data_IF_756321500444
#
_entry.id   IF_756321500444
#
_cell.length_a   1.000
_cell.length_b   1.000
_cell.length_c   1.000
_cell.angle_alpha   90.00
_cell.angle_beta   90.00
_cell.angle_gamma   90.00
#
_symmetry.space_group_name_H-M   'P 1'
#
loop_
_entity.id
_entity.type
_entity.pdbx_description
1 polymer ?
#
# COMPACT_ATOMS: atom_id res chain seq x y z
N UNK A 1 -31.17 9.90 11.23
CA UNK A 1 -30.37 10.87 10.82
C UNK A 1 -28.91 11.47 12.07
N UNK A 2 -27.97 10.89 12.14
CA UNK A 2 -27.03 11.31 13.39
C UNK A 2 -26.52 12.57 12.37
N UNK A 3 -26.89 13.68 13.17
CA UNK A 3 -26.15 15.19 12.90
C UNK A 3 -24.72 14.88 14.13
N UNK A 4 -23.81 14.60 13.03
CA UNK A 4 -21.98 14.72 13.14
C UNK A 4 -22.39 15.84 13.54
N UNK A 5 -21.65 16.53 14.63
CA UNK A 5 -20.65 17.90 14.18
C UNK A 5 -19.67 18.17 13.64
N UNK A 6 -19.18 19.09 13.29
CA UNK A 6 -17.84 19.09 12.42
C UNK A 6 -16.65 18.42 13.08
N UNK A 7 -16.32 18.98 13.93
CA UNK A 7 -15.77 18.16 15.28
C UNK A 7 -15.64 16.90 15.19
N UNK A 8 -17.21 16.14 15.11
CA UNK A 8 -16.91 14.61 15.37
C UNK A 8 -16.45 14.01 13.99
N UNK A 9 -16.87 14.75 12.65
CA UNK A 9 -16.39 14.77 11.19
C UNK A 9 -15.06 14.76 11.03
N UNK A 10 -13.89 15.72 11.61
CA UNK A 10 -13.20 15.61 11.70
C UNK A 10 -12.08 14.87 12.52
N UNK A 11 -12.44 14.46 13.99
CA UNK A 11 -12.02 13.26 14.15
C UNK A 11 -12.33 11.80 13.83
N UNK A 12 -13.40 11.91 12.94
CA UNK A 12 -13.63 10.67 12.17
C UNK A 12 -12.61 10.48 11.21
N UNK A 13 -12.41 11.52 10.19
CA UNK A 13 -11.45 11.38 9.56
C UNK A 13 -9.74 11.46 9.66
N UNK A 14 -9.35 12.03 10.77
CA UNK A 14 -8.37 11.57 11.41
C UNK A 14 -8.30 10.10 11.82
N UNK A 15 -8.80 9.67 12.68
CA UNK A 15 -8.78 8.39 13.08
C UNK A 15 -8.93 7.48 11.58
N UNK A 16 -9.26 7.63 10.72
CA UNK A 16 -8.63 7.18 9.42
C UNK A 16 -7.80 6.94 9.16
N UNK A 17 -7.07 8.23 9.07
CA UNK A 17 -6.19 8.68 8.55
C UNK A 17 -4.76 7.76 9.16
N UNK A 18 -5.18 7.72 11.05
CA UNK A 18 -3.93 7.30 11.60
C UNK A 18 -4.31 5.52 11.74
N UNK A 19 -5.61 5.25 11.30
CA UNK A 19 -5.68 3.38 11.22
C UNK A 19 -5.58 3.42 9.78
N UNK A 20 -5.15 4.25 9.08
CA UNK A 20 -4.47 3.58 7.87
C UNK A 20 -2.90 3.44 7.80
N UNK A 21 -2.45 4.54 8.65
CA UNK A 21 -1.09 4.45 8.94
C UNK A 21 -0.68 3.24 10.13
N UNK A 22 -1.60 2.49 11.36
CA UNK A 22 -1.18 1.75 11.82
C UNK A 22 -1.58 0.23 11.02
N UNK A 23 -2.26 0.04 10.32
CA UNK A 23 -2.78 -0.86 8.96
C UNK A 23 -1.08 -1.04 8.33
N UNK A 24 -0.60 0.03 7.71
CA UNK A 24 0.35 0.24 6.83
C UNK A 24 1.92 -0.57 8.34
N UNK A 25 2.14 -0.21 8.95
CA UNK A 25 2.81 -0.69 10.03
C UNK A 25 2.59 -2.04 10.33
N UNK A 26 1.60 -2.95 11.14
CA UNK A 26 0.96 -3.82 11.39
C UNK A 26 0.91 -5.12 10.27
N UNK A 27 1.44 -4.13 9.01
CA UNK A 27 1.75 -5.05 7.40
C UNK A 27 3.01 -5.26 7.07
N UNK A 28 3.42 -4.48 7.54
CA UNK A 28 5.34 -4.16 7.39
C UNK A 28 5.58 -5.24 8.33
N UNK A 29 5.16 -5.14 9.74
CA UNK A 29 5.61 -6.29 10.94
C UNK A 29 5.11 -7.32 10.65
N UNK A 30 4.20 -7.85 9.95
CA UNK A 30 3.70 -9.16 9.44
C UNK A 30 4.55 -9.58 8.43
N UNK A 31 5.15 -8.59 7.12
CA UNK A 31 5.78 -9.08 6.22
C UNK A 31 7.28 -9.33 6.72
N UNK A 32 7.59 -8.62 8.18
CA UNK A 32 9.04 -8.71 8.68
C UNK A 32 8.87 -10.07 9.23
N UNK A 33 7.88 -9.89 9.84
CA UNK A 33 7.31 -11.58 10.72
C UNK A 33 8.01 -12.80 9.83
N UNK A 34 7.01 -12.41 8.75
CA UNK A 34 7.19 -13.68 7.94
C UNK A 34 8.47 -13.80 6.97
N UNK A 35 9.39 -12.75 6.90
CA UNK A 35 10.90 -12.95 6.37
C UNK A 35 11.96 -13.35 7.35
N UNK A 36 11.50 -12.90 8.70
CA UNK A 36 12.31 -13.72 9.75
C UNK A 36 11.98 -15.43 10.36
N UNK A 37 10.38 -15.74 10.00
CA UNK A 37 10.14 -17.02 9.91
C UNK A 37 10.66 -17.76 8.76
N UNK A 38 10.97 -16.99 7.40
CA UNK A 38 11.59 -17.63 5.94
C UNK A 38 12.84 -17.42 6.06
N UNK A 39 13.99 -16.94 6.85
CA UNK A 39 14.84 -16.80 7.07
C UNK A 39 15.65 -18.23 8.23
N UNK A 40 14.80 -18.26 9.13
CA UNK A 40 14.95 -19.29 10.00
C UNK A 40 15.06 -20.84 9.52
N UNK A 41 13.81 -20.42 8.39
CA UNK A 41 13.65 -21.74 7.89
C UNK A 41 14.68 -22.47 6.69
N UNK A 42 15.09 -20.79 6.49
CA UNK A 42 16.63 -21.37 5.14
C UNK A 42 17.39 -22.36 5.85
N UNK A 43 18.03 -22.21 6.94
CA UNK A 43 18.96 -23.25 7.59
C UNK A 43 18.76 -24.42 7.92
N UNK A 44 17.26 -24.86 8.23
CA UNK A 44 17.37 -26.30 8.81
C UNK A 44 17.14 -27.12 7.50
N UNK A 45 17.27 -28.35 7.49
CA UNK A 45 16.26 -29.51 6.36
C UNK A 45 15.44 -29.67 6.47
N UNK A 46 14.72 -29.56 7.70
CA UNK A 46 13.33 -29.90 8.18
C UNK A 46 12.34 -28.66 7.75
N UNK A 47 13.19 -27.91 7.31
CA UNK A 47 11.98 -26.17 7.20
C UNK A 47 11.98 -26.35 5.48
N UNK A 48 13.47 -26.88 4.52
CA UNK A 48 13.39 -27.24 3.20
C UNK A 48 12.39 -28.25 3.15
N UNK A 49 12.23 -29.24 4.05
CA UNK A 49 11.28 -30.43 3.61
C UNK A 49 9.87 -29.99 4.10
N UNK A 50 9.76 -28.97 4.56
CA UNK A 50 8.12 -28.31 5.17
C UNK A 50 7.86 -27.37 4.20
N UNK A 51 8.55 -26.72 3.15
CA UNK A 51 8.01 -25.75 2.62
C UNK A 51 8.56 -26.64 1.14
N UNK A 52 8.72 -27.62 0.71
CA UNK A 52 8.77 -29.21 -0.07
C UNK A 52 7.57 -29.43 -0.34
N UNK A 53 7.27 -30.10 1.16
CA UNK A 53 5.99 -30.67 1.66
C UNK A 53 4.88 -29.67 1.45
N UNK A 54 4.43 -28.40 1.58
CA UNK A 54 3.64 -27.37 1.82
C UNK A 54 3.75 -27.63 -0.32
N UNK A 55 4.53 -26.80 -0.50
CA UNK A 55 4.73 -26.49 -2.29
C UNK A 55 4.02 -28.01 -2.49
N UNK A 56 4.25 -29.19 -2.17
CA UNK A 56 3.68 -30.46 -2.57
C UNK A 56 2.26 -31.10 -2.31
N UNK A 57 2.13 -30.43 -0.79
CA UNK A 57 0.68 -30.59 -0.24
C UNK A 57 -0.39 -29.40 -1.27
N UNK A 58 0.24 -28.32 -1.82
CA UNK A 58 -0.79 -27.31 -2.82
C UNK A 58 -0.40 -27.51 -4.25
N UNK A 59 0.34 -28.75 -4.29
CA UNK A 59 0.43 -29.91 -5.37
C UNK A 59 1.42 -29.43 -6.48
N UNK A 60 2.03 -28.63 -6.05
CA UNK A 60 3.17 -27.73 -6.98
C UNK A 60 1.94 -26.95 -8.22
N UNK A 61 0.39 -26.74 -8.17
CA UNK A 61 -0.14 -26.44 -9.49
C UNK A 61 -0.61 -24.99 -8.85
N UNK A 62 -0.41 -24.38 -8.10
CA UNK A 62 -0.50 -23.17 -7.65
C UNK A 62 0.10 -22.22 -8.43
N UNK A 63 -0.31 -21.80 -9.90
CA UNK A 63 0.20 -21.25 -10.87
C UNK A 63 0.33 -19.39 -10.09
N UNK A 64 1.40 -18.85 -10.40
CA UNK A 64 2.24 -17.33 -9.57
C UNK A 64 1.01 -16.54 -10.30
N UNK A 65 0.87 -16.99 -11.46
CA UNK A 65 -0.64 -16.22 -11.97
C UNK A 65 -2.00 -16.45 -11.28
N UNK A 66 -2.08 -16.99 -11.24
CA UNK A 66 -3.44 -17.64 -10.39
C UNK A 66 -3.71 -17.08 -8.48
N UNK A 67 -1.78 -17.44 -8.15
CA UNK A 67 -1.92 -16.75 -6.99
C UNK A 67 -1.84 -15.33 -6.78
N UNK A 68 -1.45 -14.51 -7.46
CA UNK A 68 -1.58 -13.36 -7.56
C UNK A 68 -3.11 -13.04 -8.16
N UNK A 69 -3.74 -13.42 -8.79
CA UNK A 69 -4.92 -13.11 -9.13
C UNK A 69 -6.06 -13.23 -7.75
N UNK A 70 -5.64 -14.18 -7.09
CA UNK A 70 -6.23 -14.48 -5.94
C UNK A 70 -6.43 -13.17 -4.55
N UNK A 71 -5.20 -13.11 -4.62
CA UNK A 71 -5.00 -11.86 -4.20
C UNK A 71 -5.64 -10.66 -4.25
N UNK A 72 -5.28 -10.70 -5.59
CA UNK A 72 -6.41 -9.14 -6.67
C UNK A 72 -7.45 -9.38 -6.21
N UNK A 73 -8.58 -10.07 -6.51
CA UNK A 73 -9.89 -10.30 -6.16
C UNK A 73 -10.50 -10.27 -5.09
N UNK A 74 -9.18 -11.07 -3.82
CA UNK A 74 -9.38 -10.80 -2.42
C UNK A 74 -9.46 -9.29 -1.94
N UNK A 75 -8.64 -8.84 -2.49
CA UNK A 75 -8.33 -7.00 -1.98
C UNK A 75 -9.59 -6.44 -3.02
N UNK A 76 -10.49 -6.67 -3.62
CA UNK A 76 -11.29 -5.99 -4.32
C UNK A 76 -12.52 -5.72 -3.13
N UNK A 77 -12.75 -7.26 -2.72
CA UNK A 77 -13.65 -7.50 -1.89
C UNK A 77 -13.78 -6.99 -0.41
N UNK A 78 -12.19 -7.07 0.18
CA UNK A 78 -11.80 -5.76 1.20
C UNK A 78 -11.93 -4.60 1.16
N UNK A 79 -11.50 -4.08 -0.40
CA UNK A 79 -11.87 -2.28 -0.59
C UNK A 79 -13.19 -2.01 -0.51
N UNK A 80 -14.01 -3.04 -0.93
CA UNK A 80 -15.51 -2.57 -1.32
C UNK A 80 -16.06 -2.25 0.05
N UNK A 81 -15.92 -3.67 1.49
CA UNK A 81 -16.18 -3.31 2.88
C UNK A 81 -15.81 -1.95 3.23
N UNK A 82 -14.27 -1.75 3.46
CA UNK A 82 -13.70 -0.86 3.65
C UNK A 82 -14.51 0.36 3.32
N UNK A 83 -14.73 0.52 2.04
CA UNK A 83 -15.40 2.10 1.27
C UNK A 83 -17.09 1.82 1.99
N UNK A 84 -17.72 0.98 1.79
CA UNK A 84 -18.91 1.27 2.28
C UNK A 84 -19.41 1.06 3.34
N UNK A 85 -18.47 1.24 4.99
CA UNK A 85 -18.61 1.18 5.97
C UNK A 85 -18.41 2.31 6.43
N UNK A 86 -18.23 3.22 5.36
CA UNK A 86 -17.95 5.13 6.05
C UNK A 86 -19.55 5.84 5.71
N UNK A 87 -19.42 6.66 6.91
CA UNK A 87 -20.31 7.62 6.84
C UNK A 87 -20.50 8.48 6.25
N UNK A 88 -21.54 9.40 5.67
CA UNK A 88 -22.09 9.90 4.22
C UNK A 88 -21.03 11.28 4.23
N UNK A 89 -21.18 11.72 5.66
CA UNK A 89 -19.96 13.02 5.95
C UNK A 89 -18.51 12.96 5.40
N UNK A 90 -17.89 11.60 4.91
CA UNK A 90 -16.73 11.61 4.90
C UNK A 90 -16.41 10.71 3.64
N UNK A 91 -17.18 11.46 2.37
CA UNK A 91 -17.01 10.80 0.85
C UNK A 91 -15.80 11.36 0.31
N UNK A 92 -15.76 13.08 0.76
CA UNK A 92 -14.83 13.78 0.28
C UNK A 92 -13.92 13.70 0.79
N UNK A 93 -13.25 14.02 2.26
CA UNK A 93 -12.05 13.37 2.62
C UNK A 93 -11.75 11.92 2.23
N UNK A 94 -12.85 10.75 1.96
CA UNK A 94 -12.47 9.78 1.34
C UNK A 94 -12.16 9.50 -0.14
N UNK A 95 -12.78 10.64 -0.68
CA UNK A 95 -12.08 10.81 -1.62
C UNK A 95 -10.67 11.20 -1.90
N UNK A 96 -10.08 12.24 -0.72
CA UNK A 96 -8.55 12.88 -0.59
C UNK A 96 -7.35 11.29 -0.31
N UNK A 97 -7.96 10.92 0.16
CA UNK A 97 -7.34 9.89 1.21
C UNK A 97 -6.98 8.61 -0.08
N UNK A 98 -7.97 8.53 -0.79
CA UNK A 98 -7.87 7.25 -1.79
C UNK A 98 -7.10 8.24 -2.94
N UNK A 99 -7.03 9.18 -3.08
CA UNK A 99 -6.05 10.25 -4.49
C UNK A 99 -4.61 9.83 -3.71
N UNK A 100 -4.25 9.94 -2.41
CA UNK A 100 -3.10 9.58 -1.98
C UNK A 100 -2.46 8.33 -1.57
N UNK A 101 -3.37 7.44 -1.53
CA UNK A 101 -3.37 6.24 -1.61
C UNK A 101 -2.86 5.47 -3.37
N UNK A 102 -3.54 5.88 -4.36
CA UNK A 102 -3.44 5.66 -5.05
C UNK A 102 -1.84 6.16 -5.99
N UNK A 103 -1.11 6.86 -4.45
CA UNK A 103 0.58 7.09 -5.00
C UNK A 103 1.45 5.49 -5.20
N UNK A 104 0.79 4.65 -4.54
CA UNK A 104 1.48 3.30 -4.38
C UNK A 104 2.31 2.63 -6.09
N UNK A 105 1.73 3.65 -6.82
CA UNK A 105 2.76 3.92 -8.45
C UNK A 105 3.91 4.10 -8.18
N UNK A 106 4.54 5.05 -7.04
CA UNK A 106 5.75 5.44 -6.46
C UNK A 106 7.06 3.92 -6.53
N UNK A 107 6.22 3.02 -5.96
CA UNK A 107 7.10 1.44 -5.50
C UNK A 107 7.80 1.31 -7.21
N UNK A 108 6.85 1.19 -8.34
CA UNK A 108 7.17 0.86 -9.83
C UNK A 108 8.00 1.85 -10.39
N UNK A 109 7.77 3.08 -9.78
CA UNK A 109 9.08 4.20 -10.46
C UNK A 109 10.50 4.18 -9.70
N UNK A 110 10.55 3.73 -8.49
CA UNK A 110 11.89 2.87 -7.74
C UNK A 110 12.38 1.89 -8.16
N UNK A 111 11.65 1.11 -8.42
CA UNK A 111 12.12 -0.06 -9.16
C UNK A 111 12.68 0.51 -10.34
N UNK A 112 11.87 0.66 -11.57
CA UNK A 112 12.40 1.70 -12.89
C UNK A 112 13.53 2.17 -12.69
N UNK A 113 14.19 3.07 -11.38
CA UNK A 113 15.28 4.07 -11.22
C UNK A 113 16.20 2.94 -10.67
N UNK A 114 16.27 1.84 -10.15
CA UNK A 114 16.64 1.33 -9.32
C UNK A 114 17.60 -0.01 -10.22
N UNK A 115 17.07 -0.16 -10.94
CA UNK A 115 17.33 -1.40 -11.88
C UNK A 115 18.94 -1.31 -12.33
N UNK A 116 19.93 -0.29 -11.85
CA UNK A 116 21.58 -0.20 -11.58
C UNK A 116 21.64 -1.33 -10.81
N UNK A 117 21.08 -1.85 -9.47
CA UNK A 117 21.14 -2.72 -8.49
C UNK A 117 21.52 -4.37 -9.06
N UNK A 118 20.81 -4.39 -9.71
CA UNK A 118 20.23 -6.23 -10.37
C UNK A 118 20.99 -6.57 -11.86
N UNK A 119 21.24 -5.78 -12.65
CA UNK A 119 22.42 -6.11 -14.02
C UNK A 119 22.82 -5.02 -14.47
N UNK A 120 24.36 -5.22 -14.39
CA UNK A 120 25.41 -4.21 -15.18
C UNK A 120 25.37 -4.73 -16.39
N UNK A 121 24.28 -5.79 -16.89
CA UNK A 121 25.04 -5.74 -18.36
C UNK A 121 23.89 -6.25 -19.33
N UNK A 122 23.85 -5.69 -20.59
CA UNK A 122 23.09 -5.49 -21.94
C UNK A 122 21.91 -5.48 -22.03
N UNK A 123 21.40 -4.27 -22.39
CA UNK A 123 20.51 -3.78 -22.94
C UNK A 123 20.34 -2.65 -22.79
N UNK A 124 20.44 -2.31 -24.82
CA UNK A 124 19.96 -0.43 -25.13
C UNK A 124 19.02 0.39 -24.40
N UNK A 125 18.08 0.10 -23.45
CA UNK A 125 16.84 0.23 -22.88
C UNK A 125 16.81 0.79 -21.41
N UNK A 126 18.40 0.95 -20.91
CA UNK A 126 18.06 1.42 -19.45
C UNK A 126 18.07 2.59 -19.31
N UNK A 127 18.56 3.70 -20.24
CA UNK A 127 19.14 4.75 -20.21
C UNK A 127 17.03 5.11 -20.41
N UNK A 128 16.23 4.75 -21.02
CA UNK A 128 15.09 5.05 -21.34
C UNK A 128 13.64 4.76 -19.74
N UNK A 129 14.01 3.65 -19.24
CA UNK A 129 13.45 3.03 -18.34
C UNK A 129 14.10 4.28 -16.73
N UNK A 130 14.87 4.66 -17.10
CA UNK A 130 15.61 5.45 -16.01
C UNK A 130 15.18 6.29 -15.82
N UNK A 131 15.10 7.65 -17.30
CA UNK A 131 14.09 8.60 -17.56
C UNK A 131 13.18 8.67 -17.17
N UNK A 132 12.41 7.63 -17.55
CA UNK A 132 10.82 7.62 -17.46
C UNK A 132 10.64 7.09 -15.74
N UNK A 133 11.34 6.62 -15.15
CA UNK A 133 11.33 5.81 -14.04
C UNK A 133 11.42 7.59 -12.88
N UNK A 134 12.50 8.32 -13.11
CA UNK A 134 12.98 9.55 -12.59
C UNK A 134 11.81 10.44 -12.80
N UNK A 135 10.64 10.67 -13.92
CA UNK A 135 10.20 11.51 -14.27
C UNK A 135 8.78 10.85 -13.39
N UNK A 136 8.28 9.70 -13.18
CA UNK A 136 7.66 8.91 -12.33
C UNK A 136 7.62 9.15 -11.45
N UNK A 137 9.16 9.09 -10.26
CA UNK A 137 8.75 9.11 -9.17
C UNK A 137 8.96 10.57 -8.83
N UNK A 138 9.08 11.91 -9.49
CA UNK A 138 8.78 13.21 -9.57
C UNK A 138 7.30 13.58 -9.19
N UNK A 139 6.79 12.71 -10.22
CA UNK A 139 5.39 12.75 -10.75
C UNK A 139 4.40 12.34 -9.55
N UNK A 140 5.05 11.20 -8.96
CA UNK A 140 4.40 10.33 -7.65
C UNK A 140 4.59 11.19 -6.42
N UNK A 141 5.74 11.83 -6.37
CA UNK A 141 6.40 12.44 -5.04
C UNK A 141 5.12 13.86 -5.24
N UNK A 142 4.76 14.68 -6.41
CA UNK A 142 4.05 15.62 -6.01
C UNK A 142 2.56 14.44 -5.92
N UNK A 143 2.14 13.57 -6.18
CA UNK A 143 0.82 12.89 -6.04
C UNK A 143 0.69 13.14 -4.19
N UNK A 144 1.52 12.39 -3.93
CA UNK A 144 1.84 12.09 -2.13
C UNK A 144 1.83 13.00 -1.70
N UNK A 145 2.58 14.01 -2.25
CA UNK A 145 2.92 15.56 -1.24
C UNK A 145 1.77 16.65 -1.35
N UNK A 146 0.79 16.07 -2.61
CA UNK A 146 -0.03 17.40 -2.62
C UNK A 146 -1.77 16.92 -2.02
N UNK A 147 -1.41 15.40 -2.01
CA UNK A 147 -2.99 14.21 -1.39
C UNK A 147 -2.64 15.02 0.10
N UNK A 148 -1.83 14.48 0.89
CA UNK A 148 -1.88 14.73 2.08
C UNK A 148 -1.76 16.60 2.19
N UNK A 149 -1.33 17.14 1.51
CA UNK A 149 -1.44 18.90 2.28
C UNK A 149 -2.30 19.36 1.85
N UNK A 150 -3.51 18.95 0.61
CA UNK A 150 -4.90 19.46 0.58
C UNK A 150 -5.57 18.23 1.92
N UNK A 151 -5.26 17.25 1.60
CA UNK A 151 -5.95 16.56 3.18
C UNK A 151 -5.95 17.03 4.30
N UNK A 152 -4.99 17.33 4.71
CA UNK A 152 -4.78 18.08 6.11
C UNK A 152 -4.88 19.61 6.04
N UNK A 153 -5.07 20.24 4.71
CA UNK A 153 -5.60 21.66 4.75
C UNK A 153 -7.57 21.83 4.98
N UNK A 154 -7.49 20.27 4.33
CA UNK A 154 -9.12 19.94 4.17
C UNK A 154 -9.70 19.85 5.71
N UNK A 155 -9.34 18.85 6.54
CA UNK A 155 -9.11 18.61 7.80
C UNK A 155 -9.20 19.79 8.76
N UNK A 156 -8.07 20.71 8.79
CA UNK A 156 -7.58 21.45 9.22
C UNK A 156 -8.77 22.68 9.53
N UNK A 157 -9.73 22.78 8.03
CA UNK A 157 -11.44 23.70 8.29
C UNK A 157 -12.29 22.99 9.38
N UNK A 158 -11.67 21.82 9.55
CA UNK A 158 -13.46 21.11 10.77
C UNK A 158 -12.51 21.59 12.41
N UNK A 159 -11.26 22.11 12.40
CA UNK A 159 -11.23 22.40 13.91
C UNK A 159 -11.15 23.98 13.87
N UNK A 160 -11.57 23.44 15.61
CA UNK A 160 -11.91 24.47 16.06
C UNK A 160 -10.90 25.48 16.66
N UNK A 161 -10.77 27.20 16.44
CA UNK A 161 -9.36 27.70 16.95
C UNK A 161 -9.70 27.92 17.93
N UNK A 162 -8.55 27.15 18.57
CA UNK A 162 -8.58 27.05 20.17
C UNK A 162 -8.21 28.60 20.50
N UNK A 163 -9.13 29.03 21.27
CA UNK A 163 -9.15 30.64 21.93
C UNK A 163 -7.70 30.93 22.55
#
# INVERSE_FOLDING_TARGET
>A
MANLTPEQAASAAQAAADAASAAATAAHEAAAAAQAYAAQASGSPLAEAAGAIAHAASGGVIDPFIFRLSIFVLAIFVGYYVVWSVTPALHTPLMSVTNAISSVIVVGALLAVGVEAADAASASGHAWAQGFGFVGLVLASVNIFGGFLVTSRMLAMYKKKTK
#
